data_IF_455455591167
#
_entry.id   IF_455455591167
#
_cell.length_a   1.000
_cell.length_b   1.000
_cell.length_c   1.000
_cell.angle_alpha   90.00
_cell.angle_beta   90.00
_cell.angle_gamma   90.00
#
_symmetry.space_group_name_H-M   'P 1'
#
loop_
_entity.id
_entity.type
_entity.pdbx_description
1 polymer ?
#
# COMPACT_ATOMS: atom_id res chain seq x y z
N UNK A 1 -23.04 11.49 -17.91
CA UNK A 1 -22.05 10.21 -17.78
C UNK A 1 -20.76 10.00 -18.17
N UNK A 2 -19.63 10.52 -17.71
CA UNK A 2 -18.56 9.93 -17.61
C UNK A 2 -18.04 8.39 -17.82
N UNK A 3 -18.11 8.04 -18.58
CA UNK A 3 -17.88 6.41 -18.93
C UNK A 3 -16.10 6.13 -18.39
N UNK A 4 -16.28 5.55 -17.10
CA UNK A 4 -14.93 5.46 -16.03
C UNK A 4 -14.59 3.91 -16.60
N UNK A 5 -12.94 4.19 -17.33
CA UNK A 5 -12.68 3.71 -17.96
C UNK A 5 -12.40 2.46 -17.43
N UNK A 6 -12.92 1.05 -17.33
CA UNK A 6 -13.02 -0.02 -15.90
C UNK A 6 -11.13 -0.22 -16.01
N UNK A 7 -11.18 -0.28 -14.39
CA UNK A 7 -10.31 -0.49 -13.49
C UNK A 7 -9.42 -1.69 -14.40
N UNK A 8 -7.95 -1.36 -14.77
CA UNK A 8 -7.54 -2.51 -15.11
C UNK A 8 -6.51 -3.26 -13.59
N UNK A 9 -6.71 -4.40 -13.68
CA UNK A 9 -6.13 -5.75 -12.64
C UNK A 9 -4.79 -6.48 -13.44
N UNK A 10 -3.67 -7.06 -12.72
CA UNK A 10 -2.88 -7.55 -13.17
C UNK A 10 -2.81 -8.44 -12.13
N UNK A 11 -2.65 -9.71 -12.65
CA UNK A 11 -3.17 -11.49 -12.00
C UNK A 11 -1.41 -11.66 -12.02
N UNK A 12 -0.51 -12.15 -11.60
CA UNK A 12 0.89 -12.59 -11.62
C UNK A 12 0.78 -13.96 -11.25
N UNK A 13 0.09 -15.05 -11.39
CA UNK A 13 0.26 -16.37 -10.69
C UNK A 13 0.39 -17.76 -12.15
N UNK A 14 1.37 -18.49 -11.49
CA UNK A 14 0.85 -20.03 -12.52
C UNK A 14 0.22 -20.85 -12.58
N UNK A 15 -0.73 -21.04 -11.62
CA UNK A 15 -1.77 -21.47 -11.80
C UNK A 15 -2.51 -21.47 -12.62
N UNK A 16 -2.83 -21.65 -13.69
CA UNK A 16 -3.94 -21.10 -14.70
C UNK A 16 -5.33 -21.07 -14.20
N UNK A 17 -5.67 -22.36 -13.32
CA UNK A 17 -6.83 -22.29 -12.63
C UNK A 17 -7.29 -21.31 -11.33
N UNK A 18 -6.43 -20.91 -10.83
CA UNK A 18 -6.52 -19.48 -10.23
C UNK A 18 -6.46 -18.48 -10.93
N UNK A 19 -5.63 -18.42 -12.18
CA UNK A 19 -5.92 -17.29 -12.98
C UNK A 19 -7.09 -16.97 -13.87
N UNK A 20 -7.53 -18.01 -14.13
CA UNK A 20 -8.78 -18.17 -14.52
C UNK A 20 -10.08 -17.79 -14.05
N UNK A 21 -9.75 -18.26 -12.83
CA UNK A 21 -10.99 -17.51 -11.67
C UNK A 21 -10.74 -16.52 -11.23
N UNK A 22 -10.08 -15.81 -11.39
CA UNK A 22 -9.75 -14.24 -10.87
C UNK A 22 -9.91 -13.46 -11.89
N UNK A 23 -9.50 -13.95 -13.13
CA UNK A 23 -10.42 -13.03 -14.20
C UNK A 23 -11.90 -13.05 -14.79
N UNK A 24 -12.41 -14.60 -14.49
CA UNK A 24 -13.60 -14.36 -14.69
C UNK A 24 -14.14 -13.64 -13.73
N UNK A 25 -14.25 -13.94 -12.41
CA UNK A 25 -14.51 -12.92 -10.81
C UNK A 25 -14.33 -11.51 -11.10
N UNK A 26 -13.40 -11.38 -11.51
CA UNK A 26 -13.27 -9.77 -11.49
C UNK A 26 -13.58 -9.28 -12.84
N UNK A 27 -13.92 -9.67 -13.79
CA UNK A 27 -14.40 -9.00 -15.11
C UNK A 27 -15.89 -9.02 -14.88
N UNK A 28 -16.46 -10.17 -14.18
CA UNK A 28 -17.74 -10.00 -13.58
C UNK A 28 -18.29 -8.79 -13.09
N UNK A 29 -17.49 -7.99 -11.90
CA UNK A 29 -17.45 -7.40 -11.16
C UNK A 29 -16.83 -6.17 -11.88
N UNK A 30 -16.92 -5.25 -13.25
CA UNK A 30 -16.37 -4.70 -13.91
C UNK A 30 -15.18 -4.24 -13.88
N UNK A 31 -13.91 -5.29 -13.71
CA UNK A 31 -12.64 -4.48 -13.84
C UNK A 31 -11.82 -5.70 -15.59
N UNK A 32 -10.82 -4.76 -15.88
CA UNK A 32 -10.41 -5.64 -16.78
C UNK A 32 -8.96 -6.15 -16.33
N UNK A 33 -9.00 -7.32 -16.59
CA UNK A 33 -8.22 -8.69 -16.15
C UNK A 33 -7.35 -8.95 -16.81
N UNK A 34 -5.88 -8.83 -16.50
CA UNK A 34 -4.40 -9.62 -18.13
C UNK A 34 -4.33 -10.61 -16.82
N UNK A 35 -3.94 -11.75 -17.01
CA UNK A 35 -3.13 -12.52 -16.58
C UNK A 35 -1.79 -12.93 -17.13
N UNK A 36 -0.88 -13.52 -16.12
CA UNK A 36 0.47 -13.83 -16.71
C UNK A 36 0.55 -14.66 -15.80
N UNK A 37 1.97 -15.83 -16.14
CA UNK A 37 2.36 -16.79 -15.06
C UNK A 37 3.89 -16.17 -14.59
N UNK A 38 4.64 -15.70 -14.96
CA UNK A 38 5.86 -15.33 -14.35
C UNK A 38 6.56 -14.29 -14.59
N UNK A 39 7.47 -13.30 -13.70
CA UNK A 39 7.62 -12.24 -13.67
C UNK A 39 8.24 -11.62 -15.20
N UNK A 40 8.68 -12.24 -16.01
CA UNK A 40 9.25 -11.29 -17.65
C UNK A 40 7.93 -11.06 -17.68
N UNK A 41 6.69 -11.86 -18.15
CA UNK A 41 5.34 -11.76 -18.39
C UNK A 41 4.42 -10.23 -17.74
N UNK A 42 5.13 -9.77 -16.81
CA UNK A 42 4.75 -9.12 -15.56
C UNK A 42 5.89 -7.52 -15.50
N UNK A 43 6.45 -7.68 -16.53
CA UNK A 43 7.38 -6.57 -16.59
C UNK A 43 6.94 -6.43 -17.96
N UNK A 44 6.89 -7.02 -19.41
CA UNK A 44 6.16 -6.50 -20.47
C UNK A 44 4.79 -5.82 -20.44
N UNK A 45 4.26 -6.37 -19.16
CA UNK A 45 2.75 -5.59 -18.98
C UNK A 45 2.81 -4.45 -18.87
N UNK A 46 3.16 -4.57 -17.27
CA UNK A 46 3.21 -2.92 -16.76
C UNK A 46 4.22 -2.22 -17.60
N UNK A 47 5.06 -2.79 -18.40
CA UNK A 47 5.74 -1.58 -19.56
C UNK A 47 5.08 -0.81 -20.81
N UNK A 48 4.02 -1.31 -20.94
CA UNK A 48 2.85 -1.14 -22.20
C UNK A 48 1.97 -0.56 -21.35
N UNK A 49 1.17 -0.82 -20.43
CA UNK A 49 -0.11 -1.04 -19.57
C UNK A 49 0.17 -0.37 -18.39
N UNK A 50 -0.92 0.37 -17.70
CA UNK A 50 -1.00 0.69 -17.00
C UNK A 50 -2.14 0.19 -15.94
N UNK A 51 -2.11 -0.19 -14.54
CA UNK A 51 -2.82 -0.89 -13.82
C UNK A 51 -3.15 -0.30 -12.44
N UNK A 52 -4.62 -0.82 -12.05
CA UNK A 52 -4.79 -0.17 -11.13
C UNK A 52 -4.42 -0.56 -9.57
N UNK A 53 -4.48 -2.10 -9.84
CA UNK A 53 -3.64 -2.69 -9.08
C UNK A 53 -3.09 -3.95 -9.44
N UNK A 54 -1.89 -4.90 -8.72
CA UNK A 54 -1.30 -6.05 -9.02
C UNK A 54 -1.49 -7.11 -7.30
N UNK A 55 -2.50 -8.19 -8.68
CA UNK A 55 -2.63 -9.80 -7.60
C UNK A 55 -1.12 -10.58 -7.81
N UNK A 56 -0.43 -10.37 -6.94
CA UNK A 56 1.26 -11.35 -6.94
C UNK A 56 1.09 -12.43 -5.98
N UNK A 57 1.37 -13.71 -7.23
CA UNK A 57 1.60 -14.44 -6.04
C UNK A 57 3.28 -14.61 -5.54
N UNK A 58 3.35 -15.07 -4.36
CA UNK A 58 4.84 -15.45 -4.05
C UNK A 58 5.45 -16.32 -4.33
N UNK A 59 4.90 -17.45 -5.15
CA UNK A 59 6.06 -18.26 -5.41
C UNK A 59 5.54 -18.48 -6.67
N UNK A 60 6.41 -17.90 -8.13
CA UNK A 60 6.45 -18.55 -9.11
C UNK A 60 7.34 -19.69 -9.70
N UNK A 61 7.01 -19.80 -11.00
CA UNK A 61 7.90 -20.89 -11.77
C UNK A 61 9.68 -20.74 -11.98
N UNK A 62 10.41 -21.74 -11.72
CA UNK A 62 11.50 -21.94 -11.75
C UNK A 62 12.06 -21.08 -10.74
N UNK A 63 11.96 -20.97 -9.81
CA UNK A 63 12.18 -20.58 -8.63
C UNK A 63 12.13 -18.92 -8.17
N UNK A 64 11.45 -18.18 -9.47
CA UNK A 64 11.34 -16.67 -9.30
C UNK A 64 10.56 -16.07 -7.51
N UNK A 65 11.38 -15.36 -7.10
CA UNK A 65 10.44 -14.67 -5.77
C UNK A 65 9.60 -13.45 -6.45
N UNK A 66 7.79 -13.99 -5.82
CA UNK A 66 7.24 -12.62 -5.91
C UNK A 66 7.96 -11.62 -4.95
N UNK A 67 8.67 -11.69 -3.67
CA UNK A 67 8.98 -10.48 -3.07
C UNK A 67 10.21 -10.14 -3.64
N UNK A 68 10.75 -10.33 -4.67
CA UNK A 68 11.94 -10.05 -5.42
C UNK A 68 11.12 -8.97 -6.63
N UNK A 69 10.11 -9.42 -7.16
CA UNK A 69 9.95 -9.06 -7.70
C UNK A 69 8.89 -7.62 -7.45
N UNK A 70 7.99 -7.74 -6.35
CA UNK A 70 7.40 -6.68 -5.85
C UNK A 70 8.72 -5.67 -5.02
N UNK A 71 9.77 -5.58 -4.79
CA UNK A 71 11.22 -4.98 -4.56
C UNK A 71 11.57 -3.64 -5.87
N UNK A 72 11.74 -4.84 -7.09
CA UNK A 72 11.92 -4.26 -8.39
C UNK A 72 10.55 -2.94 -8.69
N UNK A 73 9.50 -3.96 -8.46
CA UNK A 73 8.27 -2.95 -8.87
C UNK A 73 8.73 -1.35 -8.21
N UNK A 74 8.28 -1.80 -7.21
CA UNK A 74 8.67 -0.55 -5.92
C UNK A 74 9.78 0.67 -6.22
N UNK A 75 10.72 0.22 -7.04
CA UNK A 75 11.69 1.17 -7.38
C UNK A 75 11.51 2.09 -8.53
N UNK A 76 10.32 1.38 -8.89
CA UNK A 76 9.78 2.46 -10.17
C UNK A 76 8.13 2.46 -10.56
N UNK A 77 7.36 1.85 -9.28
CA UNK A 77 5.97 2.29 -9.20
C UNK A 77 5.55 1.97 -7.89
N UNK A 78 4.46 2.96 -7.23
CA UNK A 78 3.37 2.94 -6.09
C UNK A 78 2.29 2.45 -6.37
N UNK A 79 1.76 1.40 -7.60
CA UNK A 79 0.80 0.81 -8.00
C UNK A 79 0.41 -0.23 -6.29
N UNK A 80 -0.62 -0.18 -6.22
CA UNK A 80 -1.27 -1.18 -5.44
C UNK A 80 -0.91 -2.94 -5.47
N UNK A 81 0.04 -3.35 -4.52
CA UNK A 81 0.16 -4.78 -4.62
C UNK A 81 -0.44 -5.33 -3.53
N UNK A 82 -1.22 -6.72 -4.05
CA UNK A 82 -1.74 -7.49 -3.49
C UNK A 82 -0.99 -8.83 -3.62
N UNK A 83 -0.82 -9.39 -2.63
CA UNK A 83 0.67 -10.48 -2.58
C UNK A 83 -1.09 -11.45 -2.33
N UNK A 84 -0.47 -12.67 -3.39
CA UNK A 84 -1.43 -14.11 -2.72
C UNK A 84 -0.09 -15.05 -2.04
N UNK A 85 -0.44 -16.15 -1.74
CA UNK A 85 0.65 -16.97 -0.95
C UNK A 85 -0.43 -18.20 -0.42
N UNK A 86 0.52 -19.59 -0.03
CA UNK A 86 0.09 -20.10 0.88
C UNK A 86 -0.18 -19.88 2.22
N UNK A 87 -0.80 -20.77 3.00
CA UNK A 87 -1.02 -20.27 4.26
C UNK A 87 -0.05 -20.48 5.51
N UNK A 88 1.19 -20.64 5.06
CA UNK A 88 1.69 -21.66 5.97
C UNK A 88 3.48 -20.09 6.41
N UNK A 89 3.65 -19.08 5.71
CA UNK A 89 4.64 -18.59 5.41
C UNK A 89 4.13 -17.15 6.75
N UNK A 90 4.56 -16.68 8.05
CA UNK A 90 4.20 -15.87 8.50
C UNK A 90 5.06 -15.23 8.38
N UNK A 91 6.72 -15.71 8.13
CA UNK A 91 7.93 -14.45 7.83
C UNK A 91 7.50 -14.15 6.15
N UNK A 92 6.90 -14.74 5.16
CA UNK A 92 6.65 -14.06 3.86
C UNK A 92 5.33 -13.27 4.28
N UNK A 93 4.59 -12.82 5.01
CA UNK A 93 3.68 -12.17 5.49
C UNK A 93 4.41 -10.69 5.58
N UNK A 94 5.37 -11.28 7.10
CA UNK A 94 5.95 -9.71 7.51
C UNK A 94 7.09 -9.31 6.15
N UNK A 95 7.59 -9.75 5.41
CA UNK A 95 8.72 -9.72 4.57
C UNK A 95 8.17 -8.84 3.12
N UNK A 96 6.63 -9.48 2.50
CA UNK A 96 5.96 -9.09 1.82
C UNK A 96 5.41 -7.41 1.85
N UNK A 97 5.21 -7.27 3.58
CA UNK A 97 4.90 -5.44 3.99
C UNK A 97 6.18 -4.92 4.03
N UNK A 98 7.18 -5.64 4.28
CA UNK A 98 8.46 -4.76 4.60
C UNK A 98 8.56 -4.52 2.90
N UNK A 99 8.73 -4.96 2.04
CA UNK A 99 9.02 -5.05 0.36
C UNK A 99 8.30 -3.81 0.12
N UNK A 100 7.03 -4.07 0.29
CA UNK A 100 5.61 -2.68 0.23
C UNK A 100 4.52 -3.36 -0.51
N UNK A 101 4.22 -4.45 -0.44
CA UNK A 101 2.58 -4.82 -0.20
C UNK A 101 1.48 -4.09 0.31
N UNK A 102 0.63 -3.50 -0.32
CA UNK A 102 -0.44 -3.15 0.25
C UNK A 102 -1.35 -3.79 1.30
N UNK A 103 -1.60 -5.21 0.90
CA UNK A 103 -2.07 -6.29 1.54
C UNK A 103 -1.09 -7.59 0.98
N UNK A 104 -2.22 -8.31 1.89
CA UNK A 104 -1.40 -9.67 2.01
C UNK A 104 -2.83 -10.63 1.74
N UNK A 105 -2.98 -11.84 1.35
CA UNK A 105 -3.98 -12.75 1.42
C UNK A 105 -3.30 -14.21 1.35
N UNK A 106 -4.01 -14.87 2.17
CA UNK A 106 -3.38 -16.17 2.30
C UNK A 106 -4.59 -17.34 1.46
N UNK A 107 -3.78 -17.90 0.48
CA UNK A 107 -4.55 -19.48 -0.15
C UNK A 107 -4.86 -20.30 0.81
N UNK A 108 -5.61 -21.05 0.55
CA UNK A 108 -6.89 -20.82 0.13
C UNK A 108 -7.81 -19.24 0.24
N UNK A 109 -8.23 -18.37 -0.49
CA UNK A 109 -8.97 -17.17 -0.49
C UNK A 109 -10.39 -16.86 -0.91
N UNK A 110 -11.28 -16.36 -0.73
CA UNK A 110 -12.55 -16.04 -0.84
C UNK A 110 -12.02 -15.23 -1.87
N UNK A 111 -12.89 -15.02 -3.08
CA UNK A 111 -13.34 -14.42 -3.75
C UNK A 111 -13.98 -13.33 -3.57
N UNK A 112 -15.12 -13.20 -2.52
CA UNK A 112 -15.61 -12.13 -1.79
C UNK A 112 -14.51 -11.22 -1.02
N UNK A 113 -13.80 -11.94 -0.20
CA UNK A 113 -12.73 -11.06 0.40
C UNK A 113 -11.88 -10.26 -0.34
N UNK A 114 -11.39 -11.03 -1.61
CA UNK A 114 -10.45 -10.05 -2.46
C UNK A 114 -10.57 -9.24 -3.09
N UNK A 115 -12.32 -9.11 -3.23
CA UNK A 115 -13.08 -7.87 -3.77
C UNK A 115 -13.14 -6.75 -3.11
N UNK A 116 -13.23 -7.35 -1.67
CA UNK A 116 -13.30 -6.52 -0.65
C UNK A 116 -12.27 -5.40 -0.17
N UNK A 117 -10.96 -6.52 -0.05
CA UNK A 117 -9.53 -6.17 0.28
C UNK A 117 -9.22 -5.05 -1.20
N UNK A 118 -9.15 -5.59 -2.08
CA UNK A 118 -9.16 -4.97 -3.64
C UNK A 118 -9.64 -3.65 -3.48
N UNK A 119 -11.31 -3.31 -3.30
CA UNK A 119 -12.03 -2.20 -3.30
C UNK A 119 -11.64 -1.39 -2.29
N UNK A 120 -11.13 -1.90 -1.00
CA UNK A 120 -10.68 -0.75 0.04
C UNK A 120 -8.90 -0.29 0.14
N UNK A 121 -8.24 -0.67 -1.11
CA UNK A 121 -7.26 -0.77 -1.39
C UNK A 121 -7.56 0.56 -2.27
N UNK A 122 -8.08 -0.05 -3.65
CA UNK A 122 -8.34 1.30 -4.53
C UNK A 122 -9.47 2.38 -4.10
N UNK A 123 -10.31 2.79 -3.10
CA UNK A 123 -11.10 3.86 -2.58
C UNK A 123 -9.94 4.49 -1.90
N UNK A 124 -9.03 3.63 -1.38
CA UNK A 124 -7.98 5.22 -0.18
C UNK A 124 -7.08 5.66 -1.55
N UNK A 125 -6.55 5.22 -2.99
CA UNK A 125 -5.97 5.88 -3.98
C UNK A 125 -7.50 6.98 -4.22
N UNK A 126 -8.17 6.81 -4.59
CA UNK A 126 -9.23 7.19 -5.13
C UNK A 126 -10.00 8.74 -4.71
N UNK A 127 -9.94 8.61 -3.22
CA UNK A 127 -10.51 9.83 -1.96
C UNK A 127 -10.41 11.00 -2.79
N UNK A 128 -11.12 11.31 -3.90
CA UNK A 128 -12.11 12.57 -4.23
C UNK A 128 -13.41 12.63 -3.90
N UNK A 129 -13.81 11.25 -3.80
CA UNK A 129 -15.17 11.29 -3.55
C UNK A 129 -15.94 11.29 -1.88
N UNK A 130 -16.15 12.54 -1.89
CA UNK A 130 -17.74 12.63 -0.36
C UNK A 130 -18.54 11.66 -0.55
N UNK A 131 -18.25 10.64 0.29
CA UNK A 131 -19.02 9.93 0.83
C UNK A 131 -19.03 10.10 2.24
N UNK A 132 -20.96 10.59 3.02
CA UNK A 132 -21.09 11.15 3.65
C UNK A 132 -20.54 10.19 5.45
N UNK A 133 -19.34 10.82 5.99
CA UNK A 133 -20.02 10.76 7.48
C UNK A 133 -19.12 12.16 7.89
N UNK A 134 -19.32 12.71 8.53
CA UNK A 134 -19.26 13.82 9.30
C UNK A 134 -17.74 13.77 10.15
N UNK A 135 -16.95 13.91 10.31
CA UNK A 135 -15.64 14.50 11.10
C UNK A 135 -15.17 15.36 10.77
N UNK A 136 -16.03 17.00 11.19
CA UNK A 136 -15.71 18.01 11.05
C UNK A 136 -13.85 18.15 12.02
N UNK A 137 -13.12 18.46 11.39
CA UNK A 137 -12.21 19.27 12.05
C UNK A 137 -10.99 19.28 10.40
N UNK A 138 -11.05 20.54 10.67
CA UNK A 138 -9.37 20.47 9.49
C UNK A 138 -9.50 20.54 8.02
N UNK A 139 -9.65 21.55 7.33
CA UNK A 139 -9.44 22.11 5.87
C UNK A 139 -8.51 21.52 4.97
N UNK A 140 -8.94 19.94 4.89
CA UNK A 140 -8.22 19.08 3.84
C UNK A 140 -6.96 18.52 3.64
N UNK A 141 -5.88 19.52 4.53
CA UNK A 141 -4.52 19.02 4.39
C UNK A 141 -3.94 19.72 5.46
N UNK A 142 -2.47 18.84 5.83
CA UNK A 142 -1.54 19.70 6.75
C UNK A 142 -0.68 19.82 6.26
N UNK A 143 0.25 20.76 7.06
CA UNK A 143 1.69 21.33 6.39
C UNK A 143 2.76 21.00 7.32
N UNK A 144 3.59 20.45 7.59
CA UNK A 144 4.59 20.03 8.65
C UNK A 144 6.55 20.40 8.00
N UNK A 145 7.07 21.19 8.36
CA UNK A 145 8.32 21.48 7.91
C UNK A 145 8.45 21.90 6.60
N UNK A 146 7.44 22.70 6.34
CA UNK A 146 7.36 22.91 4.68
C UNK A 146 6.65 22.01 3.89
N UNK A 147 6.47 20.48 4.33
CA UNK A 147 5.67 19.52 3.50
C UNK A 147 4.04 20.20 3.30
N UNK A 148 3.78 19.65 2.72
CA UNK A 148 2.09 19.49 2.20
C UNK A 148 1.47 18.46 2.07
N UNK A 149 0.81 17.92 2.58
CA UNK A 149 0.04 16.43 2.94
C UNK A 149 -1.68 16.61 2.58
N UNK A 150 -2.01 16.92 1.21
CA UNK A 150 -3.42 17.02 0.90
C UNK A 150 -3.90 15.52 0.86
N UNK A 151 -4.98 15.48 1.57
CA UNK A 151 -5.92 14.17 2.49
C UNK A 151 -6.49 13.88 1.27
N UNK A 152 -7.65 15.04 0.47
CA UNK A 152 -8.65 14.73 -1.11
C UNK A 152 -7.34 14.00 -1.86
N UNK A 153 -6.56 14.69 -2.35
CA UNK A 153 -5.82 14.13 -3.55
C UNK A 153 -4.81 12.96 -2.90
N UNK A 154 -4.93 12.94 -1.45
CA UNK A 154 -3.62 11.81 -1.38
C UNK A 154 -2.14 11.91 -1.89
N UNK A 155 -1.65 13.20 -1.70
CA UNK A 155 -0.41 14.08 -2.44
C UNK A 155 0.44 14.38 -1.18
N UNK A 156 1.43 13.90 -1.34
CA UNK A 156 2.48 14.63 -0.20
C UNK A 156 3.32 15.78 -1.46
N UNK A 157 3.66 17.09 -1.41
CA UNK A 157 4.17 18.10 -1.78
C UNK A 157 5.47 18.47 -1.00
N UNK A 158 6.61 18.08 -1.41
CA UNK A 158 7.90 18.42 -0.95
C UNK A 158 8.17 19.72 -0.09
N UNK A 159 9.57 20.16 0.44
CA UNK A 159 9.85 21.67 0.79
C UNK A 159 9.35 22.39 -0.66
N UNK A 160 10.51 21.66 -1.48
CA UNK A 160 10.68 22.22 -2.79
C UNK A 160 9.60 22.54 -3.65
N UNK A 161 8.20 21.94 -3.32
CA UNK A 161 7.41 21.94 -4.23
C UNK A 161 6.98 20.58 -5.02
N UNK A 162 7.97 19.50 -4.75
CA UNK A 162 7.67 18.18 -5.61
C UNK A 162 6.81 17.38 -5.61
N UNK A 163 6.19 16.62 -6.01
CA UNK A 163 5.47 15.85 -5.72
C UNK A 163 6.10 14.49 -5.06
N UNK A 164 5.95 14.15 -3.93
CA UNK A 164 6.73 12.94 -3.54
C UNK A 164 5.30 11.46 -3.57
N UNK A 165 5.72 10.73 -4.44
CA UNK A 165 5.11 9.35 -4.81
C UNK A 165 4.98 8.31 -3.60
N UNK A 166 3.87 8.14 -2.98
CA UNK A 166 3.84 7.56 -1.24
C UNK A 166 2.87 5.99 -2.18
N UNK A 167 3.05 4.96 -1.64
CA UNK A 167 2.04 3.56 -1.45
C UNK A 167 1.06 3.93 -0.53
N UNK A 168 0.14 3.24 -0.58
CA UNK A 168 -1.23 3.48 0.03
C UNK A 168 -0.96 3.74 1.41
N UNK A 169 -0.18 2.56 2.29
CA UNK A 169 0.00 2.12 3.58
C UNK A 169 0.86 3.52 3.81
N UNK A 170 2.05 3.65 3.16
CA UNK A 170 3.69 4.89 3.69
C UNK A 170 2.41 6.26 4.11
N UNK A 171 1.16 6.23 2.95
CA UNK A 171 0.52 7.59 3.22
C UNK A 171 -0.76 7.66 4.43
N UNK A 172 -1.31 6.42 4.64
CA UNK A 172 -1.60 6.40 5.70
C UNK A 172 -0.64 6.40 6.85
N UNK A 173 -0.12 5.60 6.96
CA UNK A 173 1.14 5.72 8.04
C UNK A 173 1.71 7.72 8.33
N UNK A 174 1.56 7.98 7.16
CA UNK A 174 2.29 9.38 7.58
C UNK A 174 0.69 10.07 7.97
N UNK A 175 -0.51 10.07 7.50
CA UNK A 175 -1.41 10.53 8.25
C UNK A 175 -1.71 10.07 9.46
N UNK A 176 -1.85 9.52 9.89
CA UNK A 176 -1.57 8.56 11.42
C UNK A 176 -0.98 9.53 12.37
N UNK A 177 0.21 9.61 11.50
CA UNK A 177 1.69 10.16 12.71
C UNK A 177 0.64 11.96 13.11
N UNK A 178 0.74 12.50 11.67
CA UNK A 178 0.18 13.92 11.59
C UNK A 178 -0.65 14.43 12.30
N UNK A 179 -1.88 13.76 12.37
CA UNK A 179 -2.77 13.50 13.52
C UNK A 179 -2.73 12.84 14.79
N UNK A 180 -1.66 12.48 15.07
CA UNK A 180 -1.21 12.37 16.29
C UNK A 180 -0.03 13.00 16.69
N UNK A 181 0.39 14.32 16.04
CA UNK A 181 1.53 15.19 16.17
C UNK A 181 2.07 15.44 18.16
N UNK A 182 2.87 14.88 18.41
CA UNK A 182 3.95 14.63 19.72
C UNK A 182 3.39 13.34 20.53
N UNK A 183 2.50 12.34 20.04
CA UNK A 183 2.45 11.36 20.32
C UNK A 183 3.25 10.25 20.46
N UNK A 184 3.29 9.65 20.77
CA UNK A 184 3.88 8.43 20.78
C UNK A 184 2.79 7.02 20.50
N UNK A 185 3.16 6.26 19.45
CA UNK A 185 2.62 5.64 19.09
C UNK A 185 3.22 4.19 19.40
N UNK A 186 2.67 3.21 19.84
CA UNK A 186 3.08 1.97 19.82
C UNK A 186 3.00 1.72 18.28
N UNK A 187 3.16 0.21 18.49
CA UNK A 187 3.10 -0.71 17.05
C UNK A 187 2.17 -0.98 16.76
N UNK A 188 1.78 -1.50 17.68
CA UNK A 188 -0.11 -1.88 18.13
C UNK A 188 -1.05 -0.87 17.39
N UNK A 189 -0.87 0.42 18.22
CA UNK A 189 -1.17 1.49 17.64
C UNK A 189 -1.57 1.55 16.45
N UNK A 190 -0.26 1.84 15.53
CA UNK A 190 -0.14 2.21 14.44
C UNK A 190 -0.64 0.92 13.12
N UNK A 191 -0.63 -0.03 13.90
CA UNK A 191 -1.37 -1.27 12.87
C UNK A 191 -2.69 -1.06 13.29
N UNK A 192 -3.59 -0.85 14.45
CA UNK A 192 -4.84 -0.38 14.49
C UNK A 192 -5.20 0.74 13.88
N UNK A 193 -4.81 1.94 13.90
CA UNK A 193 -5.33 3.28 12.93
C UNK A 193 -4.88 3.13 11.70
N UNK A 194 -3.87 2.50 11.48
CA UNK A 194 -3.32 2.56 9.51
C UNK A 194 -4.66 1.22 9.23
N UNK A 195 -5.09 0.46 9.61
CA UNK A 195 -6.04 -0.44 9.07
C UNK A 195 -7.26 -0.35 9.94
N UNK A 196 -8.35 -0.11 9.22
CA UNK A 196 -9.46 -0.75 9.73
C UNK A 196 -9.95 -1.85 9.23
N UNK A 197 -10.16 -2.49 10.83
CA UNK A 197 -10.75 -4.12 10.89
C UNK A 197 -10.56 -5.42 9.29
N UNK A 198 -9.18 -5.34 9.89
CA UNK A 198 -9.15 -7.21 9.64
C UNK A 198 -7.26 -7.46 9.95
N UNK A 199 -7.75 -8.39 11.31
CA UNK A 199 -6.83 -8.87 11.88
C UNK A 199 -5.45 -9.33 11.36
N UNK A 200 -4.43 -9.19 12.63
CA UNK A 200 -3.37 -9.70 12.92
C UNK A 200 -2.22 -8.75 11.82
N UNK A 201 -2.07 -7.96 11.97
CA UNK A 201 -0.43 -7.33 11.89
C UNK A 201 0.99 -7.46 12.51
N UNK A 202 1.61 -7.93 12.15
CA UNK A 202 2.89 -8.36 13.46
C UNK A 202 3.64 -6.73 12.88
N UNK A 203 4.42 -6.47 14.51
CA UNK A 203 5.10 -5.29 14.86
C UNK A 203 6.42 -5.42 13.76
N UNK A 204 7.05 -5.98 13.08
CA UNK A 204 7.90 -6.20 11.87
C UNK A 204 7.59 -4.95 10.79
N UNK A 205 6.18 -5.66 10.64
CA UNK A 205 5.93 -4.84 9.30
C UNK A 205 5.39 -3.28 9.62
N UNK A 206 5.30 -2.62 11.00
CA UNK A 206 5.76 -1.20 10.82
C UNK A 206 6.71 -0.78 10.90
N UNK A 207 7.80 -1.72 11.14
CA UNK A 207 9.00 -0.90 11.51
C UNK A 207 9.93 -0.85 10.00
N UNK A 208 9.42 -1.77 9.20
CA UNK A 208 10.25 -1.84 7.60
C UNK A 208 9.23 -0.55 6.45
N UNK A 209 7.65 -0.08 7.12
CA UNK A 209 6.84 0.56 6.57
C UNK A 209 7.35 2.07 7.35
N UNK A 210 7.67 2.32 8.25
CA UNK A 210 8.73 3.47 8.67
C UNK A 210 10.10 3.34 8.09
N UNK A 211 10.92 2.72 8.11
CA UNK A 211 12.37 2.86 7.46
C UNK A 211 11.90 3.15 5.92
N UNK A 212 11.24 2.62 4.91
CA UNK A 212 10.57 3.36 3.89
C UNK A 212 10.03 4.76 4.02
N UNK A 213 8.88 5.04 4.23
CA UNK A 213 8.42 6.64 4.51
C UNK A 213 9.82 7.55 5.08
N UNK A 214 10.32 7.09 6.39
CA UNK A 214 11.42 8.27 6.98
C UNK A 214 12.78 8.42 5.29
N UNK A 215 13.11 7.26 4.51
CA UNK A 215 13.72 7.32 3.11
C UNK A 215 13.19 8.74 2.30
N UNK A 216 11.80 8.88 2.20
CA UNK A 216 10.86 9.54 1.55
C UNK A 216 10.76 11.33 1.71
N UNK A 217 10.84 11.24 3.36
CA UNK A 217 10.30 12.09 4.31
C UNK A 217 11.25 13.38 4.80
N UNK A 218 12.69 12.02 5.32
CA UNK A 218 13.95 13.07 6.25
C UNK A 218 14.62 13.23 5.02
N UNK A 219 15.62 14.51 5.50
CA UNK A 219 16.79 14.32 5.16
C UNK A 219 17.67 13.76 5.39
N UNK A 220 17.84 12.84 6.42
CA UNK A 220 18.79 11.80 6.73
C UNK A 220 17.88 10.46 7.66
N UNK A 221 17.30 9.88 7.07
CA UNK A 221 16.56 8.69 7.19
C UNK A 221 17.48 8.16 8.69
N UNK A 222 18.54 7.64 8.53
CA UNK A 222 19.60 7.41 9.56
C UNK A 222 19.10 7.84 10.96
N UNK A 223 19.69 9.81 10.97
CA UNK A 223 19.12 10.28 11.76
C UNK A 223 17.79 11.12 11.30
N UNK A 224 16.91 10.71 11.64
CA UNK A 224 15.50 11.21 11.51
C UNK A 224 14.81 11.96 12.51
N UNK A 225 14.52 13.51 12.14
CA UNK A 225 13.92 14.50 12.96
C UNK A 225 12.26 14.65 12.68
N UNK A 226 11.44 14.10 11.93
CA UNK A 226 10.37 14.07 11.69
C UNK A 226 9.70 12.81 12.35
N UNK A 227 9.99 11.64 12.37
CA UNK A 227 9.49 10.30 12.51
C UNK A 227 10.59 9.65 13.60
N UNK A 228 10.68 10.18 14.84
CA UNK A 228 11.44 9.49 15.99
C UNK A 228 11.47 8.28 16.34
N UNK A 229 12.29 7.35 17.02
CA UNK A 229 12.07 6.46 17.49
C UNK A 229 12.26 6.31 19.26
N UNK A 230 11.09 5.82 19.94
CA UNK A 230 11.14 5.82 21.03
C UNK A 230 11.09 4.27 21.61
N UNK A 231 12.40 4.18 22.07
CA UNK A 231 12.81 3.16 22.69
C UNK A 231 12.30 2.30 23.31
N UNK A 232 11.65 0.82 23.20
CA UNK A 232 11.32 0.07 23.75
C UNK A 232 9.36 0.21 23.71
N UNK A 233 9.02 1.54 22.91
CA UNK A 233 7.69 2.08 23.08
C UNK A 233 7.45 2.56 21.62
N UNK A 234 7.74 2.42 20.86
CA UNK A 234 7.60 3.16 19.37
C UNK A 234 8.08 4.23 18.61
N UNK A 235 6.85 4.93 18.46
CA UNK A 235 7.03 5.97 17.34
C UNK A 235 6.47 7.22 17.70
N UNK A 236 7.43 8.34 17.16
CA UNK A 236 6.74 9.89 17.63
C UNK A 236 6.46 10.77 16.42
N UNK A 237 5.63 11.62 15.96
CA UNK A 237 6.29 12.31 14.74
C UNK A 237 6.51 14.08 15.25
N UNK A 238 7.60 14.36 15.19
CA UNK A 238 8.09 15.39 15.87
C UNK A 238 8.23 16.70 14.54
N UNK A 239 7.93 16.52 13.48
CA UNK A 239 7.74 17.36 12.55
C UNK A 239 6.71 18.58 12.92
N UNK A 240 7.15 19.88 12.54
CA UNK A 240 6.55 21.68 13.44
C UNK A 240 5.56 21.61 12.32
N UNK A 241 4.20 21.02 13.06
CA UNK A 241 2.92 21.52 11.85
C UNK A 241 2.82 22.92 12.03
N UNK A 242 2.42 23.90 10.93
CA UNK A 242 2.36 24.91 10.84
C UNK A 242 0.38 25.45 10.90
#
# INVERSE_FOLDING_TARGET
MTDKEADRLLVVDDDPRIAQMLIRYFEDNGFKVTAVGNGAAMRNELSRNRFSAVFLDLVLPKGESGLELLRELRNTSDVPVLMLTGQDDVTDKVVGLEVGADDYIAKPFHLRELLARLRTVLRRRTANEPTGRRELDGNGSFSFDGWRLDLSRRRLTSPSGSDVSLTTGEFDMLVVFVKNHGRVLSRDTLMELTRSRSLEAFDRAIDAQIVRLRKKIEPDPKDPTLIQSVRGVGYVFTGRLD
#
